data_IF_138744428486
#
_entry.id   IF_138744428486
#
_cell.length_a   1.000
_cell.length_b   1.000
_cell.length_c   1.000
_cell.angle_alpha   90.00
_cell.angle_beta   90.00
_cell.angle_gamma   90.00
#
_symmetry.space_group_name_H-M   'P 1'
#
loop_
_entity.id
_entity.type
_entity.pdbx_description
1 polymer ?
2 non-polymer ?
3 water ?
#
# COMPACT_ATOMS: atom_id res chain seq x y z
N UNK A 1 18.51 9.10 -6.68
CA UNK A 1 17.63 8.38 -7.65
C UNK A 1 16.19 8.87 -7.60
N UNK A 2 15.27 7.93 -7.44
CA UNK A 2 13.84 8.27 -7.36
C UNK A 2 13.57 9.14 -6.15
N UNK A 3 12.66 10.08 -6.35
CA UNK A 3 12.11 10.81 -5.21
C UNK A 3 11.23 9.86 -4.44
N UNK A 4 10.85 10.30 -3.25
CA UNK A 4 9.98 9.49 -2.40
C UNK A 4 8.61 9.33 -3.06
N UNK A 5 8.18 10.39 -3.74
CA UNK A 5 6.95 10.39 -4.54
C UNK A 5 7.00 9.33 -5.65
N UNK A 6 8.13 9.28 -6.35
CA UNK A 6 8.32 8.29 -7.42
C UNK A 6 8.35 6.85 -6.85
N UNK A 7 8.97 6.70 -5.69
CA UNK A 7 9.03 5.40 -4.98
C UNK A 7 7.65 4.89 -4.57
N UNK A 8 6.87 5.76 -3.94
CA UNK A 8 5.47 5.42 -3.56
C UNK A 8 4.70 5.04 -4.79
N UNK A 9 4.93 5.78 -5.87
CA UNK A 9 4.26 5.49 -7.15
C UNK A 9 4.67 4.11 -7.71
N UNK A 10 5.92 3.76 -7.53
CA UNK A 10 6.45 2.44 -7.97
C UNK A 10 5.82 1.34 -7.12
N UNK A 11 5.63 1.63 -5.84
CA UNK A 11 4.97 0.67 -4.95
C UNK A 11 3.55 0.42 -5.37
N UNK A 12 2.79 1.49 -5.61
CA UNK A 12 1.42 1.32 -6.04
C UNK A 12 1.29 0.63 -7.39
N UNK A 13 2.19 0.93 -8.31
CA UNK A 13 2.22 0.17 -9.56
C UNK A 13 2.37 -1.33 -9.26
N UNK A 14 3.29 -1.65 -8.35
CA UNK A 14 3.65 -3.03 -8.05
C UNK A 14 2.43 -3.66 -7.41
N UNK A 15 1.76 -2.86 -6.60
CA UNK A 15 0.55 -3.30 -5.86
C UNK A 15 -0.58 -3.66 -6.85
N UNK A 16 -0.78 -2.76 -7.78
CA UNK A 16 -1.79 -2.94 -8.85
C UNK A 16 -1.47 -4.10 -9.80
N UNK A 17 -0.17 -4.39 -9.94
CA UNK A 17 0.33 -5.52 -10.72
C UNK A 17 0.33 -6.80 -9.91
N UNK A 18 -0.04 -6.69 -8.65
CA UNK A 18 0.06 -7.76 -7.65
C UNK A 18 1.46 -8.40 -7.62
N UNK A 19 2.46 -7.53 -7.65
CA UNK A 19 3.87 -7.92 -7.55
C UNK A 19 4.39 -7.56 -6.16
N UNK A 20 4.21 -8.53 -5.28
CA UNK A 20 4.46 -8.39 -3.86
C UNK A 20 5.92 -8.03 -3.59
N UNK A 21 6.81 -8.75 -4.26
CA UNK A 21 8.26 -8.70 -3.99
C UNK A 21 8.80 -7.34 -4.42
N UNK A 22 8.33 -6.86 -5.56
CA UNK A 22 8.68 -5.51 -6.00
C UNK A 22 8.19 -4.44 -5.01
N UNK A 23 6.94 -4.57 -4.57
CA UNK A 23 6.33 -3.62 -3.59
C UNK A 23 7.22 -3.49 -2.31
N UNK A 24 7.57 -4.64 -1.75
CA UNK A 24 8.33 -4.68 -0.45
C UNK A 24 9.80 -4.31 -0.63
N UNK A 25 10.32 -4.42 -1.87
CA UNK A 25 11.71 -4.06 -2.15
C UNK A 25 12.05 -2.61 -1.87
N UNK A 26 11.01 -1.77 -1.77
CA UNK A 26 11.17 -0.34 -1.52
C UNK A 26 11.08 0.02 -0.08
N UNK A 27 10.90 -0.99 0.76
CA UNK A 27 10.68 -0.72 2.21
C UNK A 27 11.89 -1.04 3.05
N UNK A 28 11.96 -0.39 4.19
CA UNK A 28 12.82 -0.81 5.30
C UNK A 28 12.39 -2.19 5.79
N UNK A 29 13.36 -2.85 6.39
CA UNK A 29 13.20 -4.24 6.90
C UNK A 29 12.12 -4.25 7.96
N UNK A 30 12.01 -3.16 8.71
CA UNK A 30 11.05 -3.13 9.79
C UNK A 30 9.78 -2.37 9.45
N UNK A 31 9.62 -1.97 8.21
CA UNK A 31 8.45 -1.23 7.81
C UNK A 31 7.18 -2.05 8.11
N UNK A 32 6.17 -1.30 8.55
CA UNK A 32 4.81 -1.77 8.80
C UNK A 32 3.82 -1.00 7.98
N UNK A 33 2.69 -1.67 7.77
CA UNK A 33 1.44 -1.06 7.30
C UNK A 33 0.43 -1.10 8.43
N UNK A 34 -0.16 0.07 8.65
CA UNK A 34 -0.95 0.31 9.84
C UNK A 34 -2.12 1.25 9.56
N UNK A 35 -3.12 1.17 10.42
CA UNK A 35 -4.17 2.19 10.45
C UNK A 35 -3.65 3.41 11.20
N UNK A 36 -3.97 4.56 10.63
CA UNK A 36 -3.60 5.86 11.16
C UNK A 36 -4.07 5.92 12.59
N UNK A 37 -3.15 6.32 13.46
CA UNK A 37 -3.34 6.34 14.91
C UNK A 37 -3.94 5.03 15.42
N UNK A 38 -3.64 3.94 14.74
CA UNK A 38 -4.26 2.67 15.10
C UNK A 38 -3.30 1.51 14.97
N UNK A 39 -3.85 0.34 14.76
CA UNK A 39 -3.07 -0.89 14.84
C UNK A 39 -2.32 -1.16 13.57
N UNK A 40 -1.18 -1.80 13.76
CA UNK A 40 -0.43 -2.41 12.66
C UNK A 40 -1.27 -3.52 12.06
N UNK A 41 -1.34 -3.53 10.73
CA UNK A 41 -2.06 -4.58 9.99
C UNK A 41 -1.09 -5.58 9.32
N UNK A 42 0.06 -5.07 8.95
CA UNK A 42 1.15 -5.90 8.38
C UNK A 42 2.44 -5.48 9.04
N UNK A 43 3.06 -6.43 9.70
CA UNK A 43 4.21 -6.15 10.56
C UNK A 43 5.52 -6.48 9.85
N UNK A 44 6.32 -5.46 9.59
CA UNK A 44 7.64 -5.71 9.00
C UNK A 44 7.57 -5.89 7.50
N UNK A 45 8.72 -5.73 6.87
CA UNK A 45 8.84 -6.07 5.44
C UNK A 45 8.22 -7.43 5.10
N UNK A 46 8.55 -8.41 5.91
CA UNK A 46 8.07 -9.78 5.70
C UNK A 46 6.59 -10.01 5.98
N UNK A 47 6.05 -9.34 7.00
CA UNK A 47 4.61 -9.38 7.26
C UNK A 47 3.83 -8.71 6.13
N UNK A 48 4.45 -7.70 5.55
CA UNK A 48 3.82 -7.01 4.45
C UNK A 48 3.84 -7.93 3.21
N UNK A 49 4.94 -8.65 3.07
CA UNK A 49 5.14 -9.54 1.92
C UNK A 49 4.05 -10.62 1.93
N UNK A 50 3.92 -11.26 3.07
CA UNK A 50 2.97 -12.37 3.24
C UNK A 50 1.55 -11.88 3.28
N UNK A 51 1.34 -10.76 3.94
CA UNK A 51 -0.01 -10.16 3.96
C UNK A 51 -0.60 -9.68 2.64
N UNK A 52 0.19 -8.96 1.86
CA UNK A 52 -0.21 -8.59 0.50
C UNK A 52 -0.41 -9.80 -0.36
N UNK A 53 0.44 -10.81 -0.17
CA UNK A 53 0.37 -11.97 -1.05
C UNK A 53 -0.98 -12.62 -0.81
N UNK A 54 -1.40 -12.65 0.45
CA UNK A 54 -2.70 -13.21 0.84
C UNK A 54 -3.89 -12.39 0.35
N UNK A 55 -3.76 -11.08 0.43
CA UNK A 55 -4.82 -10.19 -0.09
C UNK A 55 -4.98 -10.40 -1.59
N UNK A 56 -3.86 -10.47 -2.27
CA UNK A 56 -3.88 -10.58 -3.71
C UNK A 56 -4.50 -11.91 -4.13
N UNK A 57 -4.25 -12.97 -3.37
CA UNK A 57 -4.84 -14.29 -3.62
C UNK A 57 -6.36 -14.26 -3.44
N UNK A 58 -6.79 -13.55 -2.43
CA UNK A 58 -8.23 -13.45 -2.10
C UNK A 58 -8.94 -12.58 -3.14
N UNK A 59 -8.27 -11.50 -3.52
CA UNK A 59 -8.81 -10.52 -4.46
C UNK A 59 -7.90 -10.27 -5.63
N UNK A 60 -7.90 -11.16 -6.61
CA UNK A 60 -7.03 -11.07 -7.77
C UNK A 60 -7.21 -9.87 -8.65
N UNK A 61 -8.41 -9.26 -8.62
CA UNK A 61 -8.75 -8.09 -9.40
C UNK A 61 -8.49 -6.78 -8.65
N UNK A 62 -8.01 -6.90 -7.42
CA UNK A 62 -7.80 -5.74 -6.54
C UNK A 62 -7.02 -4.63 -7.24
N UNK A 63 -7.56 -3.43 -7.13
CA UNK A 63 -7.00 -2.27 -7.76
C UNK A 63 -7.18 -1.00 -6.92
N UNK A 64 -6.10 -0.22 -6.87
CA UNK A 64 -6.10 1.13 -6.29
C UNK A 64 -5.88 2.17 -7.38
N UNK A 65 -6.84 3.06 -7.48
CA UNK A 65 -6.77 4.20 -8.40
C UNK A 65 -6.32 5.41 -7.58
N UNK A 66 -5.22 6.01 -8.03
CA UNK A 66 -4.64 7.21 -7.39
C UNK A 66 -5.41 8.45 -7.83
N UNK A 67 -5.99 9.14 -6.86
CA UNK A 67 -6.78 10.37 -7.11
C UNK A 67 -5.99 11.63 -6.82
N UNK A 68 -4.97 11.51 -5.99
CA UNK A 68 -4.17 12.70 -5.63
C UNK A 68 -2.90 12.14 -5.05
N UNK A 69 -1.77 12.69 -5.45
CA UNK A 69 -0.47 12.25 -4.93
C UNK A 69 0.35 13.46 -4.65
N UNK A 70 0.79 13.60 -3.42
CA UNK A 70 1.56 14.76 -2.95
C UNK A 70 2.78 14.31 -2.16
N UNK A 71 3.91 14.97 -2.38
CA UNK A 71 5.04 14.81 -1.46
C UNK A 71 5.10 16.03 -0.55
N UNK A 72 5.09 15.77 0.75
CA UNK A 72 5.17 16.82 1.76
C UNK A 72 6.38 16.51 2.67
N UNK A 73 7.42 17.31 2.52
CA UNK A 73 8.72 16.96 3.11
C UNK A 73 9.15 15.63 2.55
N UNK A 74 9.42 14.70 3.44
CA UNK A 74 9.79 13.34 3.05
C UNK A 74 8.60 12.39 2.96
N UNK A 75 7.46 12.86 3.43
CA UNK A 75 6.23 12.04 3.44
C UNK A 75 5.59 12.11 2.07
N UNK A 76 4.94 11.03 1.69
CA UNK A 76 4.08 11.00 0.51
C UNK A 76 2.65 10.63 0.94
N UNK A 77 1.67 11.41 0.45
CA UNK A 77 0.25 11.12 0.66
C UNK A 77 -0.44 10.87 -0.67
N UNK A 78 -1.17 9.76 -0.71
CA UNK A 78 -1.92 9.42 -1.88
C UNK A 78 -3.33 9.06 -1.53
N UNK A 79 -4.25 9.80 -2.12
CA UNK A 79 -5.66 9.50 -2.00
C UNK A 79 -5.97 8.45 -3.06
N UNK A 80 -6.53 7.34 -2.60
CA UNK A 80 -6.67 6.11 -3.41
C UNK A 80 -8.15 5.66 -3.38
N UNK A 81 -8.66 5.24 -4.53
CA UNK A 81 -9.98 4.64 -4.58
C UNK A 81 -9.73 3.17 -4.85
N UNK A 82 -10.16 2.35 -3.91
CA UNK A 82 -9.83 0.93 -3.92
C UNK A 82 -11.07 0.10 -4.25
N UNK A 83 -10.88 -0.76 -5.23
CA UNK A 83 -11.88 -1.73 -5.66
C UNK A 83 -11.24 -3.14 -5.56
N UNK A 84 -11.78 -3.90 -4.62
CA UNK A 84 -11.36 -5.26 -4.38
C UNK A 84 -11.67 -6.16 -5.56
N UNK A 85 -12.87 -5.98 -6.12
CA UNK A 85 -13.39 -6.92 -7.09
C UNK A 85 -13.79 -8.23 -6.41
N UNK A 86 -14.30 -9.21 -7.19
CA UNK A 86 -14.77 -10.50 -6.65
C UNK A 86 -13.66 -11.30 -6.03
N UNK A 87 -13.96 -11.74 -4.81
CA UNK A 87 -13.07 -12.59 -3.97
C UNK A 87 -13.04 -14.01 -4.45
N UNK A 88 -11.98 -14.73 -4.07
CA UNK A 88 -11.82 -16.11 -4.53
C UNK A 88 -12.24 -17.11 -3.47
N UNK A 89 -12.64 -16.59 -2.33
CA UNK A 89 -12.81 -17.39 -1.12
C UNK A 89 -14.27 -17.48 -0.68
N UNK A 90 -15.17 -17.13 -1.58
CA UNK A 90 -16.61 -17.16 -1.30
C UNK A 90 -17.12 -15.97 -0.51
N UNK A 91 -16.21 -15.08 -0.12
CA UNK A 91 -16.60 -13.89 0.68
C UNK A 91 -17.32 -12.84 -0.19
N UNK A 92 -18.18 -11.99 0.42
CA UNK A 92 -18.98 -11.08 -0.41
C UNK A 92 -18.23 -9.87 -0.97
N UNK A 93 -18.79 -9.32 -2.04
CA UNK A 93 -18.17 -8.19 -2.73
C UNK A 93 -17.98 -7.05 -1.79
N UNK A 94 -16.71 -6.69 -1.61
CA UNK A 94 -16.36 -5.49 -0.85
C UNK A 94 -16.59 -4.26 -1.71
N UNK A 95 -17.35 -3.33 -1.18
CA UNK A 95 -17.73 -2.20 -2.01
C UNK A 95 -16.57 -1.27 -2.15
N UNK A 96 -16.45 -0.62 -3.32
CA UNK A 96 -15.32 0.30 -3.42
C UNK A 96 -15.27 1.33 -2.33
N UNK A 97 -14.05 1.68 -1.94
CA UNK A 97 -13.88 2.63 -0.85
C UNK A 97 -12.71 3.55 -1.11
N UNK A 98 -12.67 4.62 -0.34
CA UNK A 98 -11.58 5.58 -0.44
C UNK A 98 -10.73 5.58 0.81
N UNK A 99 -9.44 5.76 0.60
CA UNK A 99 -8.49 5.91 1.70
C UNK A 99 -7.48 6.97 1.31
N UNK A 100 -6.79 7.48 2.32
CA UNK A 100 -5.50 8.17 2.11
C UNK A 100 -4.42 7.31 2.76
N UNK A 101 -3.46 6.96 1.92
CA UNK A 101 -2.22 6.27 2.27
C UNK A 101 -1.12 7.29 2.50
N UNK A 102 -0.59 7.27 3.71
CA UNK A 102 0.53 8.11 4.09
C UNK A 102 1.78 7.24 4.18
N UNK A 103 2.77 7.54 3.32
CA UNK A 103 4.05 6.83 3.24
C UNK A 103 5.07 7.61 4.00
N UNK A 104 5.63 6.99 5.02
CA UNK A 104 6.79 7.57 5.69
C UNK A 104 8.03 7.00 5.03
N UNK A 105 9.11 7.78 5.09
CA UNK A 105 10.40 7.42 4.49
C UNK A 105 11.54 7.62 5.46
N UNK A 106 12.49 6.71 5.38
CA UNK A 106 13.80 6.82 6.06
C UNK A 106 14.82 6.72 4.95
N UNK A 107 15.47 7.82 4.60
CA UNK A 107 16.25 7.83 3.39
C UNK A 107 15.33 7.55 2.23
N UNK A 108 15.74 6.64 1.36
CA UNK A 108 15.01 6.39 0.11
C UNK A 108 14.11 5.17 0.22
N UNK A 109 14.00 4.65 1.44
CA UNK A 109 13.10 3.51 1.70
C UNK A 109 11.89 3.89 2.51
N UNK A 110 10.77 3.30 2.12
CA UNK A 110 9.50 3.45 2.86
C UNK A 110 9.54 2.71 4.24
N UNK A 111 9.39 3.49 5.30
CA UNK A 111 9.47 2.99 6.66
C UNK A 111 8.08 2.68 7.26
N UNK A 112 7.05 3.19 6.63
CA UNK A 112 5.69 2.99 7.07
C UNK A 112 4.71 3.43 6.03
N UNK A 113 3.61 2.71 6.02
CA UNK A 113 2.43 3.10 5.25
C UNK A 113 1.26 3.06 6.21
N UNK A 114 0.57 4.19 6.29
CA UNK A 114 -0.61 4.28 7.13
C UNK A 114 -1.83 4.63 6.36
N UNK A 115 -2.95 4.09 6.83
CA UNK A 115 -4.21 4.26 6.14
C UNK A 115 -5.19 5.07 6.95
N UNK A 116 -5.68 6.11 6.28
CA UNK A 116 -6.79 6.96 6.72
C UNK A 116 -8.03 6.66 5.88
N UNK A 117 -9.05 6.16 6.57
CA UNK A 117 -10.30 5.71 5.96
C UNK A 117 -11.46 6.05 6.88
X LIG B 1 -4.84 -4.99 1.36
X LIG B 1 -5.03 -4.01 0.60
X LIG B 1 -3.82 -5.64 1.10
X LIG B 1 -5.71 -5.34 2.53
#
# INVERSE_FOLDING_TARGET
GMSNLETAKAMIAAYNAQDVDTYVSYMTDDACEANYRGDVVREGKEGTRSGLAAAFARWPQNHAEIKDAQQVGTYVLMREHVTRGPATDGSPLVEPFDVVAVYSFEGDKCSRVEFIR
ACT C O OXT CH3
#
